data_IF_670151390930
#
_entry.id   IF_670151390930
#
_cell.length_a   1.000
_cell.length_b   1.000
_cell.length_c   1.000
_cell.angle_alpha   90.00
_cell.angle_beta   90.00
_cell.angle_gamma   90.00
#
_symmetry.space_group_name_H-M   'P 1'
#
loop_
_entity.id
_entity.type
_entity.pdbx_description
1 polymer ?
#
# COMPACT_ATOMS: atom_id res chain seq x y z
N UNK A 1 -0.60 -4.97 -14.99
CA UNK A 1 -1.50 -5.06 -13.90
C UNK A 1 -0.35 -5.14 -12.97
N UNK A 2 0.31 -6.29 -13.26
CA UNK A 2 0.81 -7.19 -11.61
C UNK A 2 2.02 -6.82 -11.57
N UNK A 3 2.94 -6.08 -12.99
CA UNK A 3 4.52 -5.37 -12.45
C UNK A 3 3.95 -3.48 -12.43
N UNK A 4 2.94 -3.19 -12.75
CA UNK A 4 2.94 -1.70 -12.75
C UNK A 4 1.65 -1.64 -11.85
N UNK A 5 1.34 -2.17 -10.99
CA UNK A 5 -0.08 -1.92 -9.91
C UNK A 5 0.04 -0.69 -9.24
N UNK A 6 1.14 0.40 -9.58
CA UNK A 6 1.08 1.50 -8.89
C UNK A 6 0.04 2.60 -9.77
N UNK A 7 0.24 2.01 -11.07
CA UNK A 7 -0.61 3.20 -12.10
C UNK A 7 -1.70 3.12 -11.90
N UNK A 8 -2.57 4.89 -12.62
CA UNK A 8 -3.73 4.67 -12.90
C UNK A 8 -3.96 2.96 -13.75
N UNK A 9 -5.36 2.58 -13.05
CA UNK A 9 -5.83 1.51 -14.25
C UNK A 9 -6.18 2.46 -15.87
N UNK A 10 -5.41 2.39 -16.52
CA UNK A 10 -6.48 2.16 -17.90
C UNK A 10 -6.68 1.19 -18.73
N UNK A 11 -8.06 0.93 -18.71
CA UNK A 11 -8.89 -0.01 -18.86
C UNK A 11 -9.07 0.24 -20.72
N UNK A 12 -8.82 1.30 -21.44
CA UNK A 12 -8.63 1.13 -22.73
C UNK A 12 -7.56 1.18 -23.22
N UNK A 13 -6.48 1.67 -22.68
CA UNK A 13 -4.45 1.07 -22.90
C UNK A 13 -4.64 -0.50 -23.01
N UNK A 14 -5.08 -1.11 -21.71
CA UNK A 14 -4.98 -2.36 -21.71
C UNK A 14 -5.84 -3.45 -22.99
N UNK A 15 -6.49 -3.12 -22.86
CA UNK A 15 -7.91 -3.73 -24.14
C UNK A 15 -7.52 -3.85 -25.59
N UNK A 16 -6.73 -2.32 -25.96
CA UNK A 16 -6.01 -1.90 -27.25
C UNK A 16 -4.78 -2.88 -27.41
N UNK A 17 -3.88 -3.06 -26.00
CA UNK A 17 -2.75 -4.14 -26.23
C UNK A 17 -2.88 -5.37 -26.03
N UNK A 18 -4.29 -5.53 -25.69
CA UNK A 18 -4.96 -7.01 -25.68
C UNK A 18 -5.74 -7.23 -27.30
N UNK A 19 -5.72 -6.40 -27.92
CA UNK A 19 -6.50 -6.09 -29.47
C UNK A 19 -8.17 -6.57 -29.70
N UNK A 20 -8.35 -5.97 -28.54
CA UNK A 20 -10.38 -6.53 -27.90
C UNK A 20 -10.64 -5.04 -27.71
N UNK A 21 -12.17 -5.07 -27.11
CA UNK A 21 -13.03 -4.08 -26.91
C UNK A 21 -12.53 -3.89 -25.53
N UNK A 22 -12.76 -2.77 -24.57
CA UNK A 22 -12.90 -2.69 -23.20
C UNK A 22 -13.94 -3.46 -22.78
N UNK A 23 -15.30 -3.49 -23.17
CA UNK A 23 -16.29 -4.23 -22.33
C UNK A 23 -15.70 -5.99 -22.58
N UNK A 24 -15.33 -6.41 -23.45
CA UNK A 24 -14.76 -7.83 -23.79
C UNK A 24 -13.65 -8.10 -23.12
N UNK A 25 -12.59 -7.19 -22.94
CA UNK A 25 -11.72 -7.24 -22.00
C UNK A 25 -11.92 -7.35 -20.63
N UNK A 26 -12.80 -6.82 -20.12
CA UNK A 26 -13.32 -6.76 -18.49
C UNK A 26 -13.75 -8.32 -18.52
N UNK A 27 -14.65 -8.40 -19.50
CA UNK A 27 -15.48 -10.13 -19.21
C UNK A 27 -14.55 -11.15 -19.38
N UNK A 28 -13.51 -10.81 -19.73
CA UNK A 28 -12.32 -12.30 -20.40
C UNK A 28 -11.65 -11.91 -18.88
N UNK A 29 -11.86 -11.35 -18.28
CA UNK A 29 -10.57 -10.70 -17.20
C UNK A 29 -11.33 -11.10 -15.94
N UNK A 30 -12.86 -10.95 -15.87
CA UNK A 30 -13.10 -11.68 -14.96
C UNK A 30 -13.66 -12.54 -14.67
N UNK A 31 -13.52 -13.53 -16.26
CA UNK A 31 -13.59 -14.81 -16.68
C UNK A 31 -12.18 -15.65 -16.18
N UNK A 32 -11.43 -15.08 -16.40
CA UNK A 32 -10.08 -15.29 -15.74
C UNK A 32 -9.88 -15.13 -14.92
N UNK A 33 -9.91 -14.47 -13.93
CA UNK A 33 -9.32 -14.12 -12.42
C UNK A 33 -10.75 -14.19 -11.45
N UNK A 34 -11.65 -14.59 -11.72
CA UNK A 34 -13.04 -14.03 -10.78
C UNK A 34 -13.21 -12.98 -10.08
N UNK A 35 -12.21 -12.14 -10.33
CA UNK A 35 -12.93 -10.71 -10.09
C UNK A 35 -12.50 -9.41 -11.40
N UNK A 36 -12.87 -8.28 -11.28
CA UNK A 36 -12.90 -7.03 -11.76
C UNK A 36 -11.59 -6.69 -11.98
N UNK A 37 -11.05 -6.00 -13.12
CA UNK A 37 -10.12 -5.37 -13.39
C UNK A 37 -9.79 -4.25 -11.43
N UNK A 38 -10.88 -3.83 -11.29
CA UNK A 38 -10.31 -2.84 -10.38
C UNK A 38 -10.00 -3.17 -9.22
N UNK A 39 -11.13 -4.68 -8.55
CA UNK A 39 -11.09 -5.47 -7.73
C UNK A 39 -9.89 -5.76 -7.49
N UNK A 40 -9.03 -6.66 -8.59
CA UNK A 40 -7.57 -7.22 -8.58
C UNK A 40 -6.98 -6.30 -8.48
N UNK A 41 -6.62 -4.79 -9.16
CA UNK A 41 -5.27 -4.34 -8.66
C UNK A 41 -6.05 -3.43 -7.31
N UNK A 42 -6.90 -3.29 -6.99
CA UNK A 42 -6.95 -2.97 -5.09
C UNK A 42 -6.28 -3.96 -4.45
N UNK A 43 -6.30 -5.39 -4.58
CA UNK A 43 -5.80 -6.36 -4.27
C UNK A 43 -4.26 -6.68 -3.76
N UNK A 44 -3.66 -6.85 -5.36
CA UNK A 44 -2.41 -6.60 -5.53
C UNK A 44 -1.52 -5.16 -4.72
N UNK A 45 -2.11 -4.14 -5.10
CA UNK A 45 -1.50 -2.89 -3.90
C UNK A 45 -1.60 -3.13 -2.74
N UNK A 46 -2.43 -3.73 -1.66
CA UNK A 46 -2.55 -4.55 -0.55
C UNK A 46 -2.01 -5.43 -0.68
N UNK A 47 -1.75 -5.92 -1.16
CA UNK A 47 -0.34 -7.15 -0.70
C UNK A 47 1.04 -6.73 -0.95
N UNK A 48 1.22 -5.96 -1.57
CA UNK A 48 2.61 -5.30 -1.51
C UNK A 48 2.60 -3.85 -0.56
N UNK A 49 1.48 -3.55 0.16
CA UNK A 49 1.50 -3.17 1.25
C UNK A 49 1.98 -3.77 2.53
N UNK A 50 1.39 -5.24 2.58
CA UNK A 50 1.58 -6.10 3.62
C UNK A 50 3.18 -6.30 3.32
N UNK A 51 3.79 -6.85 2.39
CA UNK A 51 5.34 -6.83 2.30
C UNK A 51 5.93 -5.43 2.38
N UNK A 52 5.25 -4.10 2.51
CA UNK A 52 5.90 -3.08 3.08
C UNK A 52 6.32 -2.59 4.45
N UNK A 53 4.69 -3.07 5.06
CA UNK A 53 4.96 -3.03 6.33
C UNK A 53 5.74 -4.14 7.88
N UNK A 54 5.93 -5.35 6.29
CA UNK A 54 6.61 -6.59 7.23
C UNK A 54 8.39 -5.79 7.31
N UNK A 55 8.61 -6.18 6.12
CA UNK A 55 10.08 -5.95 5.84
C UNK A 55 10.67 -4.27 5.64
N UNK A 56 10.44 -3.27 5.58
CA UNK A 56 10.56 -2.32 4.93
C UNK A 56 10.05 -1.16 6.28
N UNK A 57 11.04 -0.35 6.50
CA UNK A 57 11.51 0.67 7.80
C UNK A 57 10.55 2.05 7.13
N UNK A 58 9.56 1.94 6.62
CA UNK A 58 7.98 2.57 5.90
C UNK A 58 6.82 3.27 7.32
N UNK A 59 6.81 4.45 7.03
CA UNK A 59 5.64 4.79 7.97
C UNK A 59 4.21 4.34 7.14
N UNK A 60 3.16 4.31 7.74
CA UNK A 60 2.07 3.73 7.08
C UNK A 60 1.61 4.76 5.75
N UNK A 61 1.78 6.18 6.10
CA UNK A 61 1.60 6.92 4.99
C UNK A 61 2.60 6.75 3.97
N UNK A 62 3.99 6.95 3.99
CA UNK A 62 4.18 6.26 2.94
C UNK A 62 4.46 4.87 2.39
N UNK A 63 4.28 3.99 2.91
CA UNK A 63 3.42 2.72 2.22
C UNK A 63 1.83 2.71 1.20
N UNK A 64 1.36 3.32 2.03
CA UNK A 64 -0.04 4.11 1.46
C UNK A 64 0.21 4.81 -0.10
N UNK A 65 1.32 5.75 0.02
CA UNK A 65 1.62 6.58 -1.45
C UNK A 65 2.21 5.39 -1.90
N UNK A 66 3.47 5.13 -1.55
CA UNK A 66 4.08 3.73 -2.55
C UNK A 66 3.27 2.43 -3.04
N UNK A 67 2.58 2.51 -2.54
CA UNK A 67 1.22 1.09 -3.22
C UNK A 67 0.46 2.01 -4.34
N UNK A 68 0.53 3.21 -4.32
CA UNK A 68 -0.85 4.01 -5.48
C UNK A 68 -2.22 4.21 -5.06
N UNK A 69 -2.44 3.96 -3.35
CA UNK A 69 -3.33 4.94 -2.99
C UNK A 69 -3.28 6.43 -2.91
N UNK A 70 -4.35 7.19 -2.94
CA UNK A 70 -4.40 8.84 -3.01
C UNK A 70 -4.48 9.21 -1.29
N UNK A 71 -5.12 8.57 -0.92
CA UNK A 71 -5.27 9.08 0.68
C UNK A 71 -5.33 7.49 1.54
N UNK A 72 -4.88 8.42 2.44
CA UNK A 72 -4.63 7.02 4.05
C UNK A 72 -5.84 6.43 4.54
N UNK A 73 -6.86 7.24 4.45
CA UNK A 73 -8.18 7.10 4.93
C UNK A 73 -8.99 5.75 4.22
N UNK A 74 -8.94 6.14 3.17
CA UNK A 74 -9.50 4.99 1.80
C UNK A 74 -8.47 3.27 1.94
N UNK A 75 -7.10 4.12 2.35
CA UNK A 75 -6.18 3.11 1.96
C UNK A 75 -6.59 1.86 3.07
N UNK A 76 -6.55 2.79 4.56
CA UNK A 76 -6.63 2.10 5.88
C UNK A 76 -8.18 0.93 6.64
N UNK A 77 -8.92 1.59 5.80
CA UNK A 77 -10.09 0.93 5.77
C UNK A 77 -10.49 -0.21 4.77
N UNK A 78 -9.43 -0.20 3.58
CA UNK A 78 -9.67 -1.13 2.97
C UNK A 78 -8.56 -2.29 3.29
N UNK A 79 -7.49 -1.76 3.88
CA UNK A 79 -6.66 -2.87 4.31
C UNK A 79 -6.89 -3.47 5.41
N UNK A 80 -7.98 -2.74 6.47
CA UNK A 80 -8.39 -3.24 7.51
C UNK A 80 -9.94 -4.33 7.11
N UNK A 81 -10.02 -4.17 5.75
CA UNK A 81 -11.35 -5.16 5.21
C UNK A 81 -10.94 -6.51 5.06
N UNK A 82 -9.42 -6.41 4.35
CA UNK A 82 -8.71 -7.56 3.81
C UNK A 82 -8.20 -8.09 4.62
N UNK A 83 -7.10 -7.84 5.38
CA UNK A 83 -6.57 -8.32 6.31
C UNK A 83 -6.88 -8.57 7.44
N UNK A 84 -8.07 -7.72 8.19
CA UNK A 84 -8.43 -7.93 9.31
C UNK A 84 -8.11 -6.82 10.31
N UNK A 85 -6.98 -6.15 10.51
CA UNK A 85 -6.38 -5.55 11.51
C UNK A 85 -6.08 -3.92 10.43
N UNK A 86 -5.43 -2.93 11.83
CA UNK A 86 -5.25 -2.01 10.57
C UNK A 86 -3.50 -1.88 10.71
N UNK A 87 -3.42 -1.23 9.15
CA UNK A 87 -2.01 -0.97 8.78
C UNK A 87 -0.96 -0.98 10.15
N UNK A 88 -1.27 -0.08 11.02
CA UNK A 88 -0.79 0.28 12.15
C UNK A 88 -0.33 -0.93 12.65
N UNK A 89 -1.42 -1.37 13.19
CA UNK A 89 -1.56 -2.86 14.05
C UNK A 89 -0.98 -3.68 13.37
N UNK A 90 -0.64 -3.87 12.38
CA UNK A 90 -0.42 -5.26 10.96
C UNK A 90 1.33 -5.01 11.43
N UNK A 91 1.60 -3.68 10.97
CA UNK A 91 3.34 -3.54 10.98
C UNK A 91 3.81 -4.27 12.82
N UNK A 92 3.02 -3.33 13.53
CA UNK A 92 3.71 -3.36 14.96
C UNK A 92 3.80 -4.98 15.22
N UNK A 93 2.83 -5.56 15.40
CA UNK A 93 2.94 -7.19 14.89
C UNK A 93 4.08 -7.69 14.73
N UNK A 94 4.25 -7.49 13.51
CA UNK A 94 5.53 -7.78 12.68
C UNK A 94 7.00 -7.27 13.12
N UNK A 95 6.75 -6.53 13.39
CA UNK A 95 8.10 -5.28 14.33
C UNK A 95 8.35 -6.36 15.65
N UNK A 96 7.61 -7.16 16.91
CA UNK A 96 7.34 -7.45 17.41
C UNK A 96 8.62 -8.74 17.51
N UNK A 97 8.18 -9.61 16.21
CA UNK A 97 8.77 -10.61 15.74
C UNK A 97 10.20 -11.04 15.62
N UNK A 98 10.73 -9.53 15.60
CA UNK A 98 11.68 -9.33 15.06
C UNK A 98 12.42 -9.75 13.49
N UNK A 99 11.25 -8.84 12.59
CA UNK A 99 11.63 -9.12 11.21
C UNK A 99 12.53 -8.00 10.49
N UNK A 100 13.08 -8.66 9.53
CA UNK A 100 14.13 -7.24 8.71
C UNK A 100 13.43 -6.10 8.60
N UNK A 101 14.04 -4.65 9.07
CA UNK A 101 13.42 -3.50 9.08
C UNK A 101 14.83 -2.78 7.65
N UNK A 102 14.28 -3.66 6.24
CA UNK A 102 15.31 -2.81 5.15
C UNK A 102 14.60 -1.65 5.31
N UNK A 103 15.66 -0.51 5.15
CA UNK A 103 15.93 0.66 4.71
C UNK A 103 15.26 0.96 3.43
N UNK A 104 14.05 2.45 3.57
CA UNK A 104 13.55 2.58 2.53
C UNK A 104 14.60 2.81 1.40
N UNK A 105 15.41 3.68 1.63
CA UNK A 105 16.62 4.07 0.07
C UNK A 105 17.11 2.66 -0.41
N UNK A 106 17.47 1.59 0.26
CA UNK A 106 17.79 0.32 0.05
C UNK A 106 16.76 -0.53 -1.24
N UNK A 107 15.38 -0.40 -0.57
CA UNK A 107 13.99 -0.67 -1.44
C UNK A 107 14.08 0.17 -2.80
N UNK A 108 14.16 1.15 -2.79
CA UNK A 108 14.69 2.04 -4.06
C UNK A 108 15.30 2.20 -4.89
N UNK A 109 16.97 2.17 -4.55
CA UNK A 109 18.10 2.03 -4.85
C UNK A 109 18.24 0.53 -5.93
N UNK A 110 17.59 -0.74 -5.21
CA UNK A 110 17.49 -2.26 -5.87
C UNK A 110 15.70 -2.10 -6.93
N UNK A 111 15.16 -0.82 -7.00
CA UNK A 111 14.19 -0.93 -7.77
C UNK A 111 12.70 -1.84 -7.30
N UNK A 112 12.58 -1.88 -5.98
CA UNK A 112 11.64 -2.91 -5.05
C UNK A 112 10.47 -1.68 -4.66
N UNK A 113 10.90 -0.55 -4.75
CA UNK A 113 9.95 0.60 -4.33
C UNK A 113 10.29 1.57 -5.16
N UNK A 114 9.21 2.28 -5.98
CA UNK A 114 9.31 3.72 -6.56
C UNK A 114 9.13 4.81 -5.76
N UNK A 115 10.32 5.07 -5.39
CA UNK A 115 9.98 7.32 -4.24
C UNK A 115 9.10 7.91 -5.13
N UNK A 116 9.01 7.89 -6.28
CA UNK A 116 8.89 8.88 -7.32
C UNK A 116 7.03 9.28 -6.47
N UNK A 117 6.69 9.68 -5.38
CA UNK A 117 5.05 10.07 -4.42
C UNK A 117 5.49 9.66 -3.08
N UNK A 118 6.52 9.44 -2.77
CA UNK A 118 6.55 9.49 -1.38
C UNK A 118 6.74 11.08 -0.67
N UNK A 119 6.06 11.38 0.29
CA UNK A 119 6.55 13.06 0.78
C UNK A 119 8.25 13.11 1.47
N UNK A 120 8.68 13.74 1.22
CA UNK A 120 10.22 14.52 1.93
C UNK A 120 9.59 13.90 3.75
N UNK A 121 10.23 13.24 4.07
CA UNK A 121 10.39 12.89 5.30
C UNK A 121 10.86 14.61 6.29
N UNK A 122 9.76 14.79 6.72
CA UNK A 122 9.53 16.54 7.71
C UNK A 122 10.57 15.35 9.07
N UNK A 123 11.41 15.62 8.92
CA UNK A 123 12.18 15.19 10.85
C UNK A 123 11.65 15.94 12.00
N UNK A 124 10.43 16.58 11.86
CA UNK A 124 10.44 17.12 13.01
C UNK A 124 8.67 16.15 13.34
N UNK A 125 9.05 15.55 14.24
CA UNK A 125 7.81 14.92 15.34
C UNK A 125 8.35 14.40 15.87
N UNK A 126 8.92 15.73 17.31
CA UNK A 126 9.79 15.75 18.74
C UNK A 126 8.36 15.37 19.22
N UNK A 127 8.65 13.77 20.12
CA UNK A 127 7.90 13.16 21.22
C UNK A 127 6.90 14.29 21.79
N UNK A 128 5.51 14.28 21.12
CA UNK A 128 4.64 14.94 22.32
C UNK A 128 4.48 13.63 23.68
N UNK A 129 5.16 14.35 24.75
CA UNK A 129 5.27 13.61 26.18
C UNK A 129 3.66 13.95 26.73
N UNK A 130 2.58 13.20 26.71
CA UNK A 130 1.52 13.38 27.19
C UNK A 130 1.82 14.06 28.58
N UNK A 131 1.65 14.67 29.43
CA UNK A 131 1.61 14.88 31.00
C UNK A 131 0.00 14.02 31.40
N UNK A 132 0.82 13.01 32.41
CA UNK A 132 -0.25 12.44 33.19
C UNK A 132 -0.63 13.61 34.05
N UNK A 133 -1.60 14.29 34.70
CA UNK A 133 -2.16 14.93 35.59
C UNK A 133 -2.68 13.41 36.43
N UNK A 134 -1.83 13.56 37.47
CA UNK A 134 -1.96 12.52 38.56
C UNK A 134 -2.49 13.97 39.71
N UNK A 135 -3.49 13.56 40.38
CA UNK A 135 -4.83 13.98 41.32
C UNK A 135 -4.26 15.10 41.96
N UNK A 136 -5.29 15.08 42.96
CA UNK A 136 -5.62 15.80 44.16
C UNK A 136 -5.67 17.00 44.30
N UNK A 137 -6.62 17.98 44.42
CA UNK A 137 -7.66 17.74 46.11
C UNK A 137 -9.19 17.97 45.81
#
# INVERSE_FOLDING_TARGET
MDRDYRSELDLDGLAAVAGVSKFYFVRCFEAAYGETPMRYLTRRRLERAQDLLRFANLTVTEVCMSVGFSSLGSFSAKFRRMVGESPSEYRDRWAARGGPRVPGCYLFMNGVLDLRGAPKRDDDCAISEKPRSEGSQ
#
